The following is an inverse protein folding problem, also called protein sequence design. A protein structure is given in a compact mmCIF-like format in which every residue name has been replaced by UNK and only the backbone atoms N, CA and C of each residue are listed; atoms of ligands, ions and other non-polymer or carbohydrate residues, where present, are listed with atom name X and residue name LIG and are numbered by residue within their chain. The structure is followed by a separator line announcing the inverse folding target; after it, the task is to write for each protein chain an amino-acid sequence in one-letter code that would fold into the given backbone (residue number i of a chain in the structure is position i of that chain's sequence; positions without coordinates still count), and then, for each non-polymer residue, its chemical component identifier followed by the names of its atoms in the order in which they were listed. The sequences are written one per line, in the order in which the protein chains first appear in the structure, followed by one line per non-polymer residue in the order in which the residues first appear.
data_IF_263362736127
#
_entry.id   IF_263362736127
#
_cell.length_a   1.000
_cell.length_b   1.000
_cell.length_c   1.000
_cell.angle_alpha   90.00
_cell.angle_beta   90.00
_cell.angle_gamma   90.00
#
_symmetry.space_group_name_H-M   'P 1'
#
loop_
_entity.id
_entity.type
_entity.pdbx_description
1 polymer ?
#
# COMPACT_ATOMS: atom_id res chain seq x y z
N UNK A 1 -1.03 15.97 -0.28
CA UNK A 1 -1.23 14.61 0.41
C UNK A 1 -0.92 13.92 -0.69
N UNK A 2 0.09 12.81 -1.25
CA UNK A 2 0.61 12.29 -1.75
C UNK A 2 -0.26 10.82 -2.06
N UNK A 3 -1.06 10.74 -3.17
CA UNK A 3 -1.82 9.57 -3.25
C UNK A 3 -0.45 8.33 -4.06
N UNK A 4 -0.69 7.30 -3.27
CA UNK A 4 0.11 5.67 -3.79
C UNK A 4 -0.90 4.92 -4.09
N UNK A 5 -0.57 4.80 -5.51
CA UNK A 5 -1.59 3.60 -5.94
C UNK A 5 -0.75 1.93 -5.95
N UNK A 6 -0.93 1.24 -4.97
CA UNK A 6 -0.12 0.08 -4.67
C UNK A 6 -0.81 -0.94 -5.30
N UNK A 7 0.29 -1.63 -6.35
CA UNK A 7 -0.27 -3.34 -6.77
C UNK A 7 0.76 -4.26 -6.09
N UNK A 8 -0.47 -5.57 -6.15
CA UNK A 8 0.27 -6.55 -5.61
C UNK A 8 -0.22 -7.92 -5.94
N UNK A 9 0.80 -8.52 -6.78
CA UNK A 9 0.37 -10.04 -6.45
C UNK A 9 -0.29 -10.67 -5.17
N UNK A 10 -1.06 -11.58 -5.02
CA UNK A 10 -1.70 -12.47 -3.93
C UNK A 10 -2.17 -13.88 -4.64
N UNK A 11 -1.86 -14.58 -3.86
CA UNK A 11 -1.80 -16.24 -4.38
C UNK A 11 -2.33 -16.99 -2.85
N UNK A 12 -2.25 -16.09 -2.17
CA UNK A 12 -3.12 -16.49 -0.78
C UNK A 12 -4.95 -17.16 -0.74
N UNK A 13 -5.10 -17.57 0.57
CA UNK A 13 -6.82 -17.82 1.22
C UNK A 13 -7.21 -16.62 1.56
N UNK A 14 -8.63 -16.52 1.88
CA UNK A 14 -9.10 -15.33 2.68
C UNK A 14 -8.85 -15.06 3.68
N UNK A 15 -8.23 -15.46 4.97
CA UNK A 15 -7.73 -15.60 5.88
C UNK A 15 -6.62 -14.90 5.55
N UNK A 16 -5.48 -15.20 4.81
CA UNK A 16 -4.15 -14.58 4.22
C UNK A 16 -4.25 -13.30 4.18
N UNK A 17 -5.49 -13.29 3.06
CA UNK A 17 -6.05 -11.73 3.05
C UNK A 17 -6.10 -10.90 3.88
N UNK A 18 -7.32 -11.03 4.64
CA UNK A 18 -7.15 -10.81 5.50
C UNK A 18 -6.60 -10.33 6.36
N UNK A 19 -5.84 -11.12 7.28
CA UNK A 19 -4.31 -11.02 7.86
C UNK A 19 -3.44 -9.72 7.09
N UNK A 20 -3.54 -10.09 5.95
CA UNK A 20 -3.09 -8.66 5.00
C UNK A 20 -3.57 -7.25 4.80
N UNK A 21 -5.03 -7.50 4.93
CA UNK A 21 -5.24 -6.17 5.10
C UNK A 21 -5.59 -5.66 6.15
N UNK A 22 -5.24 -6.62 7.35
CA UNK A 22 -4.97 -6.55 9.19
C UNK A 22 -3.60 -5.55 8.99
N UNK A 23 -2.55 -5.70 8.29
CA UNK A 23 -0.96 -5.26 8.40
C UNK A 23 -1.10 -3.90 7.75
N UNK A 24 -1.85 -3.94 6.26
CA UNK A 24 -1.91 -2.90 6.25
C UNK A 24 -2.84 -1.55 6.85
N UNK A 25 -3.47 -1.76 7.48
CA UNK A 25 -4.51 -1.28 8.54
C UNK A 25 -3.40 -0.51 9.76
N UNK A 26 -2.53 -1.68 10.22
CA UNK A 26 -1.17 -1.39 11.28
C UNK A 26 -0.56 -0.27 10.42
N UNK A 27 0.02 -0.97 9.95
CA UNK A 27 0.91 0.20 8.65
C UNK A 27 0.33 1.47 8.69
N UNK A 28 -0.58 1.95 7.91
CA UNK A 28 -1.02 3.34 8.08
C UNK A 28 -1.48 3.75 9.19
N UNK A 29 -1.47 3.30 9.96
CA UNK A 29 -2.05 3.79 11.11
C UNK A 29 -0.41 4.19 12.09
N UNK A 30 0.70 3.29 12.17
CA UNK A 30 2.24 3.72 12.46
C UNK A 30 2.40 4.86 11.21
N UNK A 31 2.30 5.19 10.16
CA UNK A 31 2.70 5.89 9.72
C UNK A 31 2.51 7.17 9.45
N UNK A 32 0.95 7.05 10.21
CA UNK A 32 0.17 8.28 9.89
C UNK A 32 -0.29 8.53 8.48
N UNK A 33 -0.84 7.48 7.64
CA UNK A 33 -1.35 7.62 6.41
C UNK A 33 -2.73 6.84 6.61
N UNK A 34 -3.92 7.06 5.99
CA UNK A 34 -5.08 6.73 5.47
C UNK A 34 -4.88 5.69 4.38
N UNK A 35 -5.88 4.45 4.09
CA UNK A 35 -5.81 3.89 3.42
C UNK A 35 -7.19 3.64 2.76
N UNK A 36 -7.59 2.98 1.39
CA UNK A 36 -9.03 2.22 1.08
C UNK A 36 -8.15 1.01 0.16
N UNK A 37 -9.28 -0.13 -0.16
CA UNK A 37 -9.06 -1.14 -0.39
C UNK A 37 -9.19 -2.54 0.57
N UNK A 38 -8.74 -3.64 -0.08
CA UNK A 38 -7.97 -4.34 -1.73
C UNK A 38 -9.47 -3.83 -2.52
N UNK A 39 -8.60 -3.42 -3.61
CA UNK A 39 -9.40 -3.44 -4.99
C UNK A 39 -9.00 -4.56 -5.93
N UNK A 40 -10.37 -4.85 -6.54
CA UNK A 40 -9.43 -6.28 -7.71
C UNK A 40 -9.55 -5.80 -9.01
N UNK A 41 -7.99 -4.94 -9.16
CA UNK A 41 -8.13 -4.91 -10.82
C UNK A 41 -7.83 -5.83 -12.16
N UNK A 42 -7.68 -5.67 -13.12
CA UNK A 42 -7.71 -6.19 -14.32
C UNK A 42 -6.64 -7.32 -14.18
N UNK A 43 -5.33 -5.99 -13.71
CA UNK A 43 -3.62 -6.38 -14.32
C UNK A 43 -3.02 -6.58 -12.77
N UNK A 44 -3.60 -6.77 -11.83
CA UNK A 44 -2.98 -7.65 -10.60
C UNK A 44 -4.34 -8.28 -9.61
N UNK A 45 -3.89 -9.17 -8.59
CA UNK A 45 -4.44 -9.45 -7.71
C UNK A 45 -5.27 -7.99 -6.56
N UNK A 46 -3.73 -7.87 -6.32
CA UNK A 46 -4.62 -6.55 -5.33
C UNK A 46 -4.37 -5.30 -5.88
N UNK A 47 -4.96 -4.15 -5.64
CA UNK A 47 -5.08 -2.60 -5.64
C UNK A 47 -5.23 -2.13 -4.12
N UNK A 48 -4.18 -1.90 -3.71
CA UNK A 48 -4.52 -0.63 -2.68
C UNK A 48 -4.09 0.87 -2.86
N UNK A 49 -5.01 2.01 -2.49
CA UNK A 49 -4.33 3.11 -2.06
C UNK A 49 -4.29 3.44 -0.82
N UNK A 50 -3.15 4.70 -0.99
CA UNK A 50 -2.62 5.63 -0.15
C UNK A 50 -2.50 6.74 0.14
N UNK A 51 -2.92 7.31 1.08
CA UNK A 51 -2.33 8.55 1.15
C UNK A 51 -2.13 9.19 2.28
N UNK A 52 -0.65 9.40 1.89
CA UNK A 52 0.45 9.97 2.74
C UNK A 52 0.66 11.90 2.72
N UNK A 53 0.99 11.90 3.95
CA UNK A 53 0.85 13.49 4.18
C UNK A 53 2.14 13.71 3.46
N UNK A 54 3.27 13.64 3.33
CA UNK A 54 4.86 13.34 3.33
C UNK A 54 5.48 12.26 2.23
N UNK A 55 6.28 13.07 1.24
CA UNK A 55 6.87 12.12 0.57
C UNK A 55 7.65 10.87 0.77
N UNK A 56 8.40 11.27 2.10
CA UNK A 56 8.97 10.31 2.72
C UNK A 56 8.14 9.07 3.33
N UNK A 57 7.05 9.82 3.41
CA UNK A 57 5.96 8.35 4.42
C UNK A 57 5.69 7.08 3.83
N UNK A 58 5.90 7.02 2.05
CA UNK A 58 5.96 6.46 1.11
C UNK A 58 6.53 5.00 1.28
N UNK A 59 8.12 5.60 1.34
CA UNK A 59 9.26 4.41 1.78
C UNK A 59 9.21 3.94 2.85
N UNK A 60 8.85 4.37 3.95
CA UNK A 60 8.62 4.36 5.05
C UNK A 60 7.36 2.90 5.84
N UNK A 61 6.06 3.42 4.62
CA UNK A 61 5.04 2.66 5.07
C UNK A 61 5.19 1.28 4.03
N UNK A 62 5.88 1.06 2.58
CA UNK A 62 6.43 0.26 2.36
C UNK A 62 6.99 -0.88 2.58
N UNK A 63 8.30 -0.12 3.52
CA UNK A 63 9.58 -1.36 4.13
C UNK A 63 8.53 -1.76 5.37
N UNK A 64 8.12 -0.91 6.45
CA UNK A 64 7.39 -1.75 6.94
C UNK A 64 6.01 -3.13 6.93
N UNK A 65 5.04 -2.43 6.01
CA UNK A 65 4.58 -3.45 5.31
C UNK A 65 5.11 -4.77 5.16
N UNK A 66 5.88 -4.90 4.06
CA UNK A 66 6.89 -5.50 3.28
C UNK A 66 7.58 -6.65 4.53
N UNK A 67 8.09 -5.88 5.34
CA UNK A 67 8.64 -6.12 6.64
C UNK A 67 7.64 -7.82 7.12
N UNK A 68 6.55 -6.93 7.42
CA UNK A 68 5.86 -7.52 8.44
C UNK A 68 5.33 -8.72 7.21
N UNK A 69 4.99 -8.31 6.36
CA UNK A 69 4.29 -9.30 5.23
C UNK A 69 5.40 -11.04 4.85
N UNK A 70 6.77 -10.46 4.90
CA UNK A 70 7.87 -11.36 5.22
C UNK A 70 7.88 -12.14 5.85
N UNK A 71 7.93 -11.29 7.40
CA UNK A 71 8.14 -11.92 8.44
C UNK A 71 7.01 -13.33 8.95
N UNK A 72 5.58 -12.95 8.22
CA UNK A 72 4.27 -13.67 8.46
C UNK A 72 4.00 -14.61 7.28
N UNK A 73 5.50 -14.68 6.05
CA UNK A 73 5.57 -15.46 4.65
C UNK A 73 4.08 -15.41 4.52
N UNK A 74 3.76 -14.56 4.21
CA UNK A 74 2.26 -13.62 3.51
C UNK A 74 2.42 -14.29 2.03
N UNK A 75 1.90 -14.46 0.96
CA UNK A 75 1.67 -14.65 -0.34
C UNK A 75 1.68 -13.54 -0.84
N UNK A 76 2.22 -12.41 -0.90
CA UNK A 76 1.66 -10.99 -1.08
C UNK A 76 3.25 -10.47 -1.85
N UNK A 77 2.87 -10.29 -2.64
CA UNK A 77 4.50 -9.81 -3.77
C UNK A 77 3.94 -8.82 -4.25
N UNK A 78 4.96 -7.31 -4.62
CA UNK A 78 4.94 -5.92 -4.80
C UNK A 78 5.00 -6.16 -6.25
N UNK A 79 4.11 -5.72 -7.38
CA UNK A 79 4.09 -5.62 -8.60
C UNK A 79 4.51 -4.05 -9.03
N UNK A 80 3.69 -2.75 -8.63
CA UNK A 80 4.42 -1.75 -9.16
C UNK A 80 3.24 -0.86 -7.99
N UNK A 81 4.15 0.47 -7.82
CA UNK A 81 3.26 1.67 -7.51
C UNK A 81 3.56 2.92 -8.48
N UNK A 82 2.13 3.71 -8.14
CA UNK A 82 2.25 4.96 -8.77
C UNK A 82 2.17 6.10 -7.92
N UNK A 83 2.36 7.10 -8.11
CA UNK A 83 2.70 8.23 -7.16
C UNK A 83 1.55 9.08 -7.88
N UNK A 84 0.19 9.56 -7.59
CA UNK A 84 -1.09 10.51 -8.08
C UNK A 84 -0.11 11.84 -6.84
N UNK A 85 0.61 12.93 -7.89
CA UNK A 85 0.48 13.81 -6.90
C UNK A 85 -0.70 15.17 -7.41
N UNK A 86 -0.95 16.37 -6.52
CA UNK A 86 -1.69 17.30 -7.11
C UNK A 86 -0.76 18.25 -8.19
N UNK A 87 -1.44 19.00 -9.03
CA UNK A 87 -0.72 19.99 -9.85
C UNK A 87 -0.27 21.37 -8.95
N UNK A 88 -0.35 20.77 -7.28
CA UNK A 88 0.15 21.94 -6.83
C UNK A 88 1.34 21.73 -6.11
N UNK A 89 1.50 20.30 -5.77
CA UNK A 89 2.23 19.92 -5.59
C UNK A 89 3.79 19.19 -6.20
N UNK A 90 2.89 18.84 -8.04
CA UNK A 90 3.92 19.31 -8.86
C UNK A 90 4.69 20.64 -9.26
N UNK A 91 3.63 21.59 -9.72
CA UNK A 91 4.28 22.48 -10.38
C UNK A 91 4.51 23.76 -9.26
N UNK A 92 4.51 23.51 -7.87
CA UNK A 92 5.29 24.19 -6.76
C UNK A 92 3.98 25.79 -6.25
N UNK A 93 3.15 25.78 -7.12
CA UNK A 93 2.24 26.93 -6.26
C UNK A 93 1.67 27.46 -4.92
#
# INVERSE_FOLDING_TARGET
MVLVIWKADFDGDDKQLARVNELVAETSKEVGAKFDGPYLPQDASLLYLFWYKEYEDLNRGGRYLLQKVAKEKLPLTPLRYEIGVTPKEFWGK
#
